data_IF_680560678710
#
_entry.id   IF_680560678710
#
_cell.length_a   1.000
_cell.length_b   1.000
_cell.length_c   1.000
_cell.angle_alpha   90.00
_cell.angle_beta   90.00
_cell.angle_gamma   90.00
#
_symmetry.space_group_name_H-M   'P 1'
#
loop_
_entity.id
_entity.type
_entity.pdbx_description
1 polymer ?
#
# COMPACT_ATOMS: atom_id res chain seq x y z
N UNK A 1 -38.75 9.27 23.17
CA UNK A 1 -37.55 8.46 23.12
C UNK A 1 -36.14 9.23 23.09
N UNK A 2 -35.15 9.31 24.42
CA UNK A 2 -33.92 10.32 24.44
C UNK A 2 -33.28 9.21 23.57
N UNK A 3 -32.91 9.84 22.23
CA UNK A 3 -31.85 10.05 21.20
C UNK A 3 -30.26 10.14 22.03
N UNK A 4 -30.10 8.94 22.94
CA UNK A 4 -28.60 8.79 23.72
C UNK A 4 -27.35 9.47 22.66
N UNK A 5 -26.68 10.46 22.77
CA UNK A 5 -25.68 11.02 22.16
C UNK A 5 -24.53 10.73 22.34
N UNK A 6 -24.41 9.18 21.92
CA UNK A 6 -23.21 8.01 22.38
C UNK A 6 -21.55 8.77 21.89
N UNK A 7 -21.79 9.64 21.05
CA UNK A 7 -20.99 10.38 20.54
C UNK A 7 -19.58 11.28 21.26
N UNK A 8 -20.48 11.97 22.05
CA UNK A 8 -19.54 13.03 22.54
C UNK A 8 -18.67 12.41 24.00
N UNK A 9 -19.39 11.36 24.38
CA UNK A 9 -18.54 11.03 25.95
C UNK A 9 -17.52 10.41 25.46
N UNK A 10 -17.20 9.61 24.32
CA UNK A 10 -16.36 8.22 24.33
C UNK A 10 -14.90 8.80 23.53
N UNK A 11 -14.96 9.99 23.33
CA UNK A 11 -13.47 10.64 23.19
C UNK A 11 -12.87 11.09 24.34
N UNK A 12 -13.79 10.95 25.31
CA UNK A 12 -12.59 11.23 26.88
C UNK A 12 -12.56 10.21 27.32
N UNK A 13 -13.36 9.20 27.19
CA UNK A 13 -13.04 7.51 28.04
C UNK A 13 -11.64 6.44 27.71
N UNK A 14 -11.51 6.60 26.28
CA UNK A 14 -10.24 5.40 25.90
C UNK A 14 -8.89 6.59 25.84
N UNK A 15 -7.76 6.21 27.15
CA UNK A 15 -6.77 6.08 26.85
C UNK A 15 -6.10 5.44 25.71
N UNK A 16 -6.36 5.47 24.64
CA UNK A 16 -6.22 4.67 23.20
C UNK A 16 -4.57 4.77 23.20
N UNK A 17 -4.06 3.95 22.48
CA UNK A 17 -3.00 3.87 21.61
C UNK A 17 -3.19 4.62 20.54
N UNK A 18 -1.70 5.31 20.32
CA UNK A 18 -1.85 6.54 19.15
C UNK A 18 -2.69 5.98 18.17
N UNK A 19 -4.00 6.71 17.40
CA UNK A 19 -4.67 6.42 16.21
C UNK A 19 -4.04 6.27 14.91
N UNK A 20 -4.02 4.94 14.78
CA UNK A 20 -3.29 4.97 13.50
C UNK A 20 -3.54 5.35 12.21
N UNK A 21 -2.60 6.20 11.25
CA UNK A 21 -3.06 6.75 10.06
C UNK A 21 -2.26 5.80 9.41
N UNK A 22 -3.56 5.67 7.94
CA UNK A 22 -3.28 4.55 6.85
C UNK A 22 -2.09 5.26 6.07
N UNK A 23 -0.72 4.71 6.04
CA UNK A 23 0.19 5.51 5.32
C UNK A 23 0.47 5.35 3.97
N UNK A 24 -0.40 4.32 3.51
CA UNK A 24 -0.66 4.10 2.22
C UNK A 24 -1.87 4.51 1.15
N UNK A 25 -2.42 5.46 2.15
CA UNK A 25 -3.88 6.06 1.85
C UNK A 25 -3.95 6.30 0.44
N UNK A 26 -2.85 7.69 0.41
CA UNK A 26 -2.65 7.86 -1.53
C UNK A 26 -2.83 6.67 -2.39
N UNK A 27 -2.41 5.53 -2.30
CA UNK A 27 -2.38 4.56 -2.76
C UNK A 27 -3.51 3.97 -2.93
N UNK A 28 -5.05 3.72 -1.81
CA UNK A 28 -5.81 3.31 -1.79
C UNK A 28 -7.06 4.85 -2.44
N UNK A 29 -7.09 5.79 -2.34
CA UNK A 29 -7.11 6.56 -2.71
C UNK A 29 -7.06 7.04 -3.82
N UNK A 30 -6.56 6.27 -5.09
CA UNK A 30 -6.08 6.54 -6.22
C UNK A 30 -7.37 5.96 -7.21
N UNK A 31 -8.12 7.17 -7.63
CA UNK A 31 -9.40 7.03 -8.33
C UNK A 31 -8.77 6.42 -9.46
N UNK A 32 -9.90 5.40 -10.28
CA UNK A 32 -9.73 4.91 -11.71
C UNK A 32 -10.85 4.64 -12.69
N UNK A 33 -11.11 5.57 -13.58
CA UNK A 33 -12.37 5.99 -14.20
C UNK A 33 -12.85 5.05 -15.26
N UNK A 34 -11.39 3.99 -15.35
CA UNK A 34 -11.28 2.64 -16.44
C UNK A 34 -11.58 1.48 -16.14
N UNK A 35 -11.60 1.25 -14.76
CA UNK A 35 -11.84 0.33 -14.24
C UNK A 35 -13.29 -0.39 -13.94
N UNK A 36 -13.48 -1.66 -14.99
CA UNK A 36 -15.17 -2.20 -15.02
C UNK A 36 -15.07 -3.34 -13.75
N UNK A 37 -15.86 -3.28 -12.92
CA UNK A 37 -16.54 -4.57 -12.13
C UNK A 37 -16.94 -5.60 -13.27
N UNK A 38 -16.77 -6.65 -13.43
CA UNK A 38 -17.41 -7.50 -13.94
C UNK A 38 -18.34 -8.03 -13.14
N UNK A 39 -17.94 -8.48 -11.85
CA UNK A 39 -18.84 -9.40 -10.85
C UNK A 39 -17.92 -8.47 -9.54
N UNK A 40 -18.28 -8.75 -8.18
CA UNK A 40 -17.65 -8.50 -7.14
C UNK A 40 -17.09 -8.84 -6.35
N UNK A 41 -15.94 -9.72 -6.96
CA UNK A 41 -14.37 -10.29 -7.51
C UNK A 41 -13.69 -9.91 -8.41
N UNK A 42 -14.14 -9.86 -9.40
CA UNK A 42 -13.18 -9.27 -11.02
C UNK A 42 -13.59 -7.96 -11.64
N UNK A 43 -12.36 -7.65 -11.53
CA UNK A 43 -12.04 -6.00 -12.41
C UNK A 43 -11.40 -6.81 -13.93
N UNK A 44 -12.24 -5.83 -14.35
CA UNK A 44 -11.57 -5.61 -15.76
C UNK A 44 -10.53 -4.51 -16.52
N UNK A 45 -9.34 -4.52 -16.48
CA UNK A 45 -8.82 -3.06 -17.46
C UNK A 45 -8.36 -3.57 -18.69
N UNK A 46 -8.61 -2.26 -19.33
CA UNK A 46 -8.44 -1.84 -20.67
C UNK A 46 -6.99 -1.88 -20.99
N UNK A 47 -6.67 -2.87 -22.21
CA UNK A 47 -5.45 -2.78 -22.95
C UNK A 47 -5.83 -2.77 -24.04
N UNK A 48 -5.08 -1.90 -24.81
CA UNK A 48 -4.60 -1.07 -25.95
C UNK A 48 -3.24 -1.69 -26.88
N UNK A 49 -3.07 -2.03 -27.70
CA UNK A 49 -1.69 -2.38 -28.41
C UNK A 49 -2.13 -1.43 -29.84
N UNK A 50 -1.24 -0.78 -30.33
CA UNK A 50 -1.26 -0.19 -31.52
C UNK A 50 0.13 -0.24 -32.03
N UNK A 51 0.54 -1.11 -33.21
CA UNK A 51 1.36 -0.88 -34.44
C UNK A 51 2.02 -0.24 -34.65
N UNK A 52 3.46 0.18 -34.83
CA UNK A 52 3.67 1.28 -35.22
C UNK A 52 4.17 2.16 -36.49
N UNK A 53 4.41 3.02 -36.43
CA UNK A 53 4.64 3.58 -37.99
C UNK A 53 4.94 2.70 -39.35
N UNK A 54 4.51 2.99 -40.14
CA UNK A 54 5.21 2.30 -41.68
C UNK A 54 5.59 3.55 -42.43
N UNK A 55 6.74 3.04 -43.32
CA UNK A 55 7.76 3.99 -44.02
C UNK A 55 6.04 4.19 -45.30
N UNK A 56 6.07 5.27 -45.38
CA UNK A 56 4.97 6.42 -46.68
C UNK A 56 5.77 5.87 -48.20
N UNK A 57 5.10 5.39 -48.66
CA UNK A 57 4.75 5.25 -50.09
C UNK A 57 4.53 6.27 -50.91
N UNK A 58 5.00 7.16 -51.85
CA UNK A 58 4.30 8.11 -52.52
C UNK A 58 3.49 7.46 -53.84
N UNK A 59 3.99 6.42 -54.85
CA UNK A 59 3.54 6.31 -55.88
C UNK A 59 2.19 5.22 -55.67
N UNK A 60 2.02 4.31 -54.48
CA UNK A 60 0.59 3.75 -54.52
C UNK A 60 -0.20 4.08 -53.34
N UNK A 61 -1.60 3.73 -53.28
CA UNK A 61 -2.67 4.18 -52.16
C UNK A 61 -2.43 2.55 -51.54
N UNK A 62 -1.82 2.38 -50.93
CA UNK A 62 -2.09 1.06 -49.73
C UNK A 62 -3.14 0.91 -49.06
N UNK A 63 -3.03 -0.35 -48.73
CA UNK A 63 -4.36 -0.94 -48.05
C UNK A 63 -4.43 -0.98 -46.63
N UNK A 64 -5.65 0.13 -46.74
CA UNK A 64 -5.98 0.37 -45.05
C UNK A 64 -6.20 -1.07 -44.24
N UNK A 65 -5.52 -1.68 -43.42
CA UNK A 65 -6.13 -2.25 -42.37
C UNK A 65 -6.15 -2.14 -40.41
N UNK A 66 -6.64 -2.82 -40.10
CA UNK A 66 -6.47 -2.53 -38.44
C UNK A 66 -5.39 -2.71 -37.83
N UNK A 67 -5.01 -1.78 -37.39
CA UNK A 67 -3.41 -1.70 -36.56
C UNK A 67 -3.59 -1.33 -35.46
N UNK A 68 -4.47 -1.93 -34.58
CA UNK A 68 -4.92 -1.91 -33.34
C UNK A 68 -5.26 -3.12 -32.78
N UNK A 69 -5.31 -3.49 -31.73
CA UNK A 69 -5.99 -4.37 -30.75
C UNK A 69 -6.35 -4.21 -29.70
N UNK A 70 -7.90 -4.73 -29.23
CA UNK A 70 -7.82 -4.31 -27.63
C UNK A 70 -8.76 -5.51 -27.00
N UNK A 71 -7.87 -5.53 -26.02
CA UNK A 71 -7.92 -6.74 -25.17
C UNK A 71 -8.55 -6.17 -23.85
N UNK A 72 -9.22 -6.84 -22.77
CA UNK A 72 -9.82 -6.72 -21.73
C UNK A 72 -9.37 -7.77 -20.53
N UNK A 73 -8.25 -7.23 -19.79
CA UNK A 73 -7.19 -7.98 -18.98
C UNK A 73 -8.32 -8.36 -17.37
N UNK A 74 -8.61 -9.83 -17.15
CA UNK A 74 -9.22 -9.52 -15.96
C UNK A 74 -8.76 -10.06 -15.02
N UNK A 75 -8.79 -9.15 -13.76
CA UNK A 75 -7.76 -9.26 -11.96
C UNK A 75 -9.08 -9.55 -11.57
N UNK A 76 -8.49 -10.74 -10.98
CA UNK A 76 -9.60 -11.33 -9.59
C UNK A 76 -8.91 -10.54 -8.10
N UNK A 77 -9.94 -10.54 -7.29
CA UNK A 77 -9.65 -9.79 -6.08
C UNK A 77 -9.45 -11.62 -5.41
N UNK A 78 -8.60 -11.59 -4.49
CA UNK A 78 -8.11 -12.58 -3.76
C UNK A 78 -8.17 -12.55 -1.99
N UNK A 79 -7.84 -11.00 -1.85
CA UNK A 79 -7.96 -10.53 -0.71
C UNK A 79 -9.87 -10.50 0.12
N UNK A 80 -10.28 -11.46 0.76
CA UNK A 80 -11.48 -11.66 1.07
C UNK A 80 -11.64 -11.61 2.51
N UNK A 81 -11.76 -10.18 2.97
CA UNK A 81 -11.61 -10.22 4.77
C UNK A 81 -13.53 -9.76 5.06
N UNK A 82 -13.61 -10.44 6.53
CA UNK A 82 -14.53 -10.46 7.12
C UNK A 82 -14.66 -10.16 8.46
N UNK A 83 -15.64 -9.51 9.37
CA UNK A 83 -15.23 -8.95 10.81
C UNK A 83 -16.35 -9.04 11.20
N UNK A 84 -16.40 -9.55 12.68
CA UNK A 84 -18.15 -9.88 13.15
C UNK A 84 -17.90 -9.29 14.60
N UNK A 85 -18.53 -9.20 15.47
CA UNK A 85 -18.67 -8.90 16.90
C UNK A 85 -19.94 -8.63 17.71
N UNK A 86 -20.24 -9.28 18.68
CA UNK A 86 -21.49 -9.11 19.44
C UNK A 86 -21.09 -8.11 21.07
N UNK A 87 -21.97 -7.82 21.19
CA UNK A 87 -22.11 -7.02 22.52
C UNK A 87 -23.12 -6.94 23.08
N UNK A 88 -22.73 -7.38 24.49
CA UNK A 88 -24.53 -7.35 25.13
C UNK A 88 -24.86 -6.36 25.54
N UNK A 89 -26.11 -5.28 26.19
CA UNK A 89 -26.16 -4.30 26.70
C UNK A 89 -25.66 -3.93 27.79
N UNK A 90 -25.84 -5.43 28.50
CA UNK A 90 -24.92 -4.87 30.05
C UNK A 90 -23.68 -4.78 30.43
N UNK A 91 -22.92 -5.43 29.38
CA UNK A 91 -21.53 -5.06 28.89
C UNK A 91 -21.43 -3.73 29.08
N UNK A 92 -21.67 -3.15 27.68
CA UNK A 92 -22.31 -1.76 28.20
C UNK A 92 -22.10 -1.08 29.06
N UNK A 93 -23.57 -0.98 30.03
CA UNK A 93 -23.28 -0.23 31.08
C UNK A 93 -22.16 -0.88 32.52
N UNK A 94 -21.97 -1.53 32.18
CA UNK A 94 -21.28 -2.37 33.23
C UNK A 94 -19.55 -1.59 32.94
N UNK A 95 -19.15 -1.47 32.10
CA UNK A 95 -17.88 -0.93 31.27
C UNK A 95 -17.76 0.36 31.32
N UNK A 96 -18.97 1.08 31.81
CA UNK A 96 -19.14 2.33 31.37
C UNK A 96 -19.35 3.08 30.00
N UNK A 97 -19.63 2.59 29.49
CA UNK A 97 -19.65 2.43 27.97
C UNK A 97 -18.52 2.28 27.11
N UNK A 98 -17.51 1.87 27.32
CA UNK A 98 -16.57 1.61 26.64
C UNK A 98 -16.55 0.05 26.14
N UNK A 99 -17.52 -0.59 26.14
CA UNK A 99 -17.26 -1.92 25.46
C UNK A 99 -18.80 -1.62 24.88
N UNK A 100 -18.78 -0.44 23.95
CA UNK A 100 -19.71 -0.29 23.06
C UNK A 100 -19.39 -0.54 21.47
N UNK A 101 -20.09 -0.81 20.67
CA UNK A 101 -20.05 -1.43 19.04
C UNK A 101 -18.89 -0.37 18.71
N UNK A 102 -19.55 0.88 18.27
CA UNK A 102 -18.53 2.12 17.94
C UNK A 102 -16.90 1.67 18.39
N UNK A 103 -16.52 2.04 20.33
CA UNK A 103 -15.51 2.18 20.55
C UNK A 103 -14.88 0.51 19.76
N UNK A 104 -15.56 -0.50 19.79
CA UNK A 104 -14.82 -1.97 19.79
C UNK A 104 -14.72 -1.35 17.83
N UNK A 105 -15.27 -1.07 16.94
CA UNK A 105 -15.31 -1.16 15.78
C UNK A 105 -14.17 -0.13 15.56
N UNK A 106 -14.42 1.14 16.20
CA UNK A 106 -12.84 2.39 16.17
C UNK A 106 -11.37 1.19 16.21
N UNK A 107 -11.43 0.78 16.98
CA UNK A 107 -10.16 0.31 17.92
C UNK A 107 -9.53 -0.82 16.77
N UNK A 108 -11.20 -2.11 16.20
CA UNK A 108 -10.43 -2.74 15.34
C UNK A 108 -9.88 -1.69 14.08
N UNK A 109 -10.57 -0.94 13.25
CA UNK A 109 -9.75 -0.42 12.03
C UNK A 109 -8.90 0.63 12.41
N UNK A 110 -8.85 1.13 13.59
CA UNK A 110 -7.54 1.72 13.68
C UNK A 110 -6.07 0.39 14.28
N UNK A 111 -6.44 -0.12 15.22
CA UNK A 111 -5.20 -1.08 15.40
C UNK A 111 -4.98 -2.61 14.27
N UNK A 112 -6.48 -3.03 13.80
CA UNK A 112 -5.82 -4.19 12.94
C UNK A 112 -6.26 -3.86 11.42
N UNK A 113 -7.71 -3.15 10.96
CA UNK A 113 -7.86 -3.18 9.51
C UNK A 113 -6.99 -2.12 8.86
N UNK A 114 -6.39 -1.04 9.31
CA UNK A 114 -5.81 0.00 8.56
C UNK A 114 -4.39 -0.18 8.40
N UNK A 115 -3.54 -1.20 9.20
CA UNK A 115 -2.51 -1.87 9.17
C UNK A 115 -2.56 -2.76 8.35
N UNK A 116 -3.18 -3.52 8.34
CA UNK A 116 -3.51 -4.72 7.33
C UNK A 116 -3.33 -4.71 6.02
N UNK A 117 -4.52 -3.59 5.84
CA UNK A 117 -4.25 -2.87 4.52
C UNK A 117 -3.45 -2.14 3.68
N UNK A 118 -2.38 -1.68 5.11
CA UNK A 118 -1.16 -1.15 4.54
C UNK A 118 -0.49 -2.36 4.25
N UNK A 119 -0.25 -3.26 4.74
CA UNK A 119 0.67 -4.79 4.91
C UNK A 119 0.18 -5.03 3.06
N UNK A 120 -1.13 -5.15 2.97
CA UNK A 120 -1.63 -5.48 1.67
C UNK A 120 -1.11 -5.26 0.60
N UNK A 121 -1.24 -3.66 0.63
CA UNK A 121 -0.73 -2.79 -0.38
C UNK A 121 0.59 -2.89 -0.99
N UNK A 122 1.93 -2.96 0.10
CA UNK A 122 3.21 -3.58 -0.47
C UNK A 122 2.91 -4.50 -0.52
N UNK A 123 2.51 -5.83 -0.46
CA UNK A 123 2.75 -7.43 -0.29
C UNK A 123 2.10 -7.40 -2.10
N UNK A 124 0.93 -6.61 -2.20
CA UNK A 124 0.20 -6.88 -3.53
C UNK A 124 1.23 -6.56 -4.40
N UNK A 125 1.62 -4.79 -4.79
CA UNK A 125 2.40 -4.14 -5.41
C UNK A 125 3.69 -4.98 -5.54
N UNK A 126 4.70 -4.96 -4.17
CA UNK A 126 5.74 -6.09 -4.64
C UNK A 126 5.56 -7.37 -5.15
N UNK A 127 4.77 -7.80 -5.05
CA UNK A 127 4.95 -9.39 -5.47
C UNK A 127 4.37 -9.52 -7.15
N UNK A 128 3.55 -8.49 -7.39
CA UNK A 128 3.13 -8.15 -8.93
C UNK A 128 4.20 -7.48 -9.53
N UNK A 129 5.00 -6.03 -9.34
CA UNK A 129 6.20 -5.80 -9.75
C UNK A 129 7.56 -6.83 -10.12
N UNK A 130 7.80 -7.67 -9.07
CA UNK A 130 8.80 -8.40 -8.53
C UNK A 130 8.34 -9.54 -10.17
N UNK A 131 6.78 -10.31 -10.03
CA UNK A 131 6.25 -10.68 -11.23
C UNK A 131 6.96 -10.66 -12.97
N UNK A 132 6.44 -9.20 -12.37
CA UNK A 132 7.30 -8.94 -14.35
C UNK A 132 8.06 -8.53 -14.35
N UNK A 133 9.24 -8.00 -13.20
CA UNK A 133 11.01 -7.46 -13.81
C UNK A 133 11.51 -7.59 -12.32
N UNK A 134 11.86 -8.90 -12.17
CA UNK A 134 12.96 -9.32 -11.02
C UNK A 134 13.53 -7.94 -9.73
N UNK A 135 13.03 -7.67 -8.69
CA UNK A 135 13.49 -6.47 -8.14
C UNK A 135 14.61 -6.91 -7.31
N UNK A 136 15.64 -6.32 -7.26
CA UNK A 136 16.87 -6.94 -6.91
C UNK A 136 17.49 -6.60 -4.78
N UNK A 137 17.35 -7.80 -4.80
CA UNK A 137 17.71 -7.69 -3.06
C UNK A 137 18.98 -7.36 -2.92
N UNK A 138 19.42 -5.95 -2.07
CA UNK A 138 20.93 -5.71 -1.82
C UNK A 138 21.25 -6.51 -0.34
N UNK A 139 22.65 -6.88 -0.38
CA UNK A 139 23.12 -7.07 1.10
C UNK A 139 22.23 -6.26 2.51
N UNK A 140 22.07 -7.26 3.29
CA UNK A 140 21.51 -6.32 4.47
C UNK A 140 22.63 -4.95 4.96
N UNK A 141 21.81 -3.56 5.50
CA UNK A 141 23.12 -2.99 5.86
C UNK A 141 23.54 -2.29 4.37
N UNK A 142 23.41 -2.23 3.13
CA UNK A 142 23.95 -1.77 1.93
C UNK A 142 23.59 -0.23 1.99
N UNK A 143 22.41 0.58 2.56
CA UNK A 143 22.42 1.61 2.65
C UNK A 143 23.00 2.41 3.77
N UNK A 144 23.32 3.44 3.13
CA UNK A 144 24.25 4.25 4.29
C UNK A 144 23.72 5.68 4.07
N UNK A 145 24.37 6.51 5.00
CA UNK A 145 23.95 7.88 4.53
C UNK A 145 24.87 8.70 3.63
N UNK A 146 26.19 7.91 2.89
CA UNK A 146 26.53 7.87 2.01
C UNK A 146 26.29 7.79 0.61
N UNK A 147 25.41 6.70 0.38
CA UNK A 147 24.95 6.67 -0.66
C UNK A 147 23.54 6.06 -1.13
N UNK A 148 22.76 6.81 0.30
CA UNK A 148 21.37 6.82 0.44
C UNK A 148 20.53 8.16 -0.98
N UNK A 149 21.31 8.91 -1.08
CA UNK A 149 20.43 10.16 -1.87
C UNK A 149 21.32 9.44 -3.58
N UNK A 150 22.27 9.00 -3.73
CA UNK A 150 22.84 8.27 -5.16
C UNK A 150 21.98 7.20 -5.40
N UNK A 151 21.40 6.40 -4.75
CA UNK A 151 20.24 5.40 -4.36
C UNK A 151 19.00 5.84 -5.31
N UNK A 152 18.21 7.15 -4.51
CA UNK A 152 17.21 7.47 -4.60
C UNK A 152 17.30 7.81 -6.11
N UNK A 153 18.43 8.41 -6.48
CA UNK A 153 18.49 9.23 -8.00
C UNK A 153 18.54 8.01 -8.61
N UNK A 154 19.21 6.88 -8.67
CA UNK A 154 19.20 5.86 -9.47
C UNK A 154 17.41 5.18 -9.80
N UNK A 155 16.81 5.37 -8.30
CA UNK A 155 15.44 4.76 -8.39
C UNK A 155 14.85 5.99 -9.71
N UNK A 156 15.09 7.47 -9.33
CA UNK A 156 14.24 8.15 -10.34
C UNK A 156 14.97 8.25 -11.73
N UNK A 157 15.99 8.13 -11.76
CA UNK A 157 16.39 7.87 -13.55
C UNK A 157 16.03 6.84 -14.15
N UNK A 158 15.84 5.95 -13.46
CA UNK A 158 14.85 4.40 -14.15
C UNK A 158 13.69 4.96 -14.73
N UNK A 159 12.68 5.53 -13.70
CA UNK A 159 11.73 6.55 -14.00
C UNK A 159 11.58 7.08 -15.31
N UNK A 160 12.62 7.93 -15.35
CA UNK A 160 12.97 9.34 -16.55
C UNK A 160 13.41 8.37 -17.39
N UNK A 161 14.47 7.24 -17.61
CA UNK A 161 14.25 6.52 -19.07
C UNK A 161 13.16 6.04 -19.24
N UNK A 162 12.06 5.32 -18.76
CA UNK A 162 10.89 4.72 -19.18
C UNK A 162 9.96 5.90 -19.73
N UNK A 163 10.28 6.92 -19.20
CA UNK A 163 8.99 8.64 -19.50
C UNK A 163 8.22 8.78 -18.63
N UNK A 164 7.93 8.35 -17.44
CA UNK A 164 7.09 8.22 -16.72
C UNK A 164 7.33 9.73 -15.84
N UNK A 165 6.19 10.15 -16.02
CA UNK A 165 5.68 11.91 -15.08
C UNK A 165 7.05 12.21 -14.37
N UNK A 166 7.58 13.36 -14.14
CA UNK A 166 8.20 13.57 -12.59
C UNK A 166 7.17 13.98 -11.30
N UNK A 167 5.90 14.80 -12.02
CA UNK A 167 5.21 14.78 -10.96
C UNK A 167 3.86 13.93 -10.51
N UNK A 168 3.27 14.07 -9.53
CA UNK A 168 2.27 12.48 -8.71
C UNK A 168 3.23 11.37 -8.58
N UNK A 169 5.13 11.39 -8.25
CA UNK A 169 6.01 10.35 -7.89
C UNK A 169 5.48 10.71 -5.95
N UNK A 170 5.42 9.15 -5.95
CA UNK A 170 5.85 9.29 -3.82
C UNK A 170 6.81 8.42 -3.56
N UNK A 171 7.50 8.80 -2.44
CA UNK A 171 8.71 8.11 -2.34
C UNK A 171 8.13 7.82 -0.85
N UNK A 172 7.95 6.43 -0.47
CA UNK A 172 8.18 5.70 0.68
C UNK A 172 9.00 5.26 1.20
N UNK A 173 9.71 5.46 2.31
CA UNK A 173 11.02 5.07 3.19
C UNK A 173 10.28 4.56 4.36
N UNK A 174 11.41 3.55 4.78
CA UNK A 174 11.55 3.12 6.78
C UNK A 174 12.14 4.59 7.10
N UNK A 175 11.68 4.16 8.45
CA UNK A 175 12.14 4.94 9.66
C UNK A 175 13.34 5.14 9.27
N UNK A 176 14.36 4.27 9.32
CA UNK A 176 15.85 4.27 9.19
C UNK A 176 16.44 5.02 8.23
N UNK A 177 15.81 4.96 7.15
CA UNK A 177 15.95 5.15 5.77
C UNK A 177 16.03 6.41 5.79
N UNK A 178 14.80 6.70 6.23
CA UNK A 178 14.81 8.44 6.43
C UNK A 178 15.06 9.44 7.25
N UNK A 179 16.05 8.52 8.64
CA UNK A 179 16.81 9.55 9.02
C UNK A 179 18.11 9.66 8.40
N UNK A 180 18.96 8.51 7.37
CA UNK A 180 19.52 8.48 6.84
C UNK A 180 19.67 9.64 5.72
N UNK A 181 18.22 9.60 5.33
CA UNK A 181 18.15 10.68 3.88
C UNK A 181 18.14 12.22 4.69
N UNK A 182 17.92 12.56 5.90
CA UNK A 182 18.08 13.76 6.84
C UNK A 182 19.63 13.64 6.73
N UNK A 183 20.09 13.10 7.36
CA UNK A 183 21.05 13.04 7.78
C UNK A 183 22.28 13.32 6.63
N UNK A 184 21.94 12.90 5.40
CA UNK A 184 23.07 13.03 4.21
C UNK A 184 22.96 14.58 3.81
N UNK A 185 21.55 15.15 3.59
CA UNK A 185 21.37 16.49 3.78
C UNK A 185 22.12 17.44 4.40
N UNK A 186 22.27 17.13 5.58
CA UNK A 186 22.55 18.01 6.65
C UNK A 186 24.16 18.09 6.17
N UNK A 187 24.63 17.39 5.77
CA UNK A 187 26.06 17.27 5.60
C UNK A 187 26.35 18.00 4.35
N UNK A 188 25.87 17.80 3.27
CA UNK A 188 25.55 18.55 2.01
C UNK A 188 25.22 20.12 2.27
N UNK A 189 24.41 20.76 2.90
CA UNK A 189 23.86 21.77 3.63
C UNK A 189 25.40 22.23 4.86
N UNK A 190 25.76 21.79 5.33
CA UNK A 190 27.08 22.13 6.28
C UNK A 190 28.26 22.74 5.49
N UNK A 191 28.80 22.40 4.42
CA UNK A 191 30.01 23.09 3.32
C UNK A 191 28.83 24.31 2.76
N UNK A 192 27.98 25.20 3.44
CA UNK A 192 27.12 26.22 3.32
C UNK A 192 26.46 26.91 4.13
N UNK A 193 26.45 27.28 5.37
CA UNK A 193 26.41 28.32 6.24
C UNK A 193 24.85 27.60 6.56
N UNK A 194 24.24 27.84 7.74
CA UNK A 194 23.34 27.93 8.71
C UNK A 194 22.32 26.20 8.30
N UNK A 195 22.91 25.41 9.94
CA UNK A 195 21.95 24.51 10.68
C UNK A 195 20.45 25.47 10.89
N UNK A 196 19.42 24.87 10.03
CA UNK A 196 17.81 24.89 10.55
C UNK A 196 17.45 23.33 10.39
N UNK A 197 16.92 22.95 11.87
CA UNK A 197 16.27 21.71 11.81
C UNK A 197 15.51 21.38 10.90
N UNK A 198 15.07 21.68 9.76
CA UNK A 198 14.16 21.73 8.94
C UNK A 198 14.05 19.89 7.99
N UNK A 199 12.89 19.39 8.89
CA UNK A 199 11.90 17.61 8.32
C UNK A 199 12.13 18.16 6.84
N UNK A 200 13.12 17.88 6.21
CA UNK A 200 12.28 17.62 4.71
C UNK A 200 11.53 16.45 4.26
N UNK A 201 10.63 17.30 3.73
CA UNK A 201 9.09 16.02 3.66
C UNK A 201 9.33 16.18 1.84
N UNK A 202 10.39 16.40 0.99
CA UNK A 202 10.15 16.75 -0.53
C UNK A 202 11.58 16.47 -0.59
N UNK A 203 12.33 15.93 -1.51
CA UNK A 203 13.21 15.48 -2.84
C UNK A 203 12.90 16.06 -4.20
N UNK A 204 13.41 17.01 -4.94
CA UNK A 204 13.24 16.95 -6.47
C UNK A 204 11.62 16.79 -6.43
N UNK A 205 10.41 17.78 -5.89
CA UNK A 205 9.42 17.76 -5.56
C UNK A 205 8.80 16.41 -5.68
N UNK A 206 9.37 15.21 -5.55
CA UNK A 206 8.72 13.82 -4.63
C UNK A 206 8.39 13.95 -2.70
N UNK A 207 7.21 13.50 -2.90
CA UNK A 207 6.59 13.57 -1.65
C UNK A 207 7.66 12.28 -0.83
N UNK A 208 8.06 12.68 0.40
CA UNK A 208 8.58 11.85 1.19
C UNK A 208 7.38 11.28 2.53
N UNK A 209 7.41 9.90 1.91
CA UNK A 209 6.47 9.68 3.56
C UNK A 209 7.41 8.60 4.07
N UNK A 210 7.54 8.37 5.28
CA UNK A 210 7.88 7.69 6.34
C UNK A 210 7.16 6.28 7.17
N UNK A 211 7.33 5.40 6.46
CA UNK A 211 6.69 4.26 7.02
C UNK A 211 7.08 3.19 8.01
N UNK A 212 6.19 3.08 8.77
CA UNK A 212 7.04 1.89 10.07
C UNK A 212 7.91 1.06 9.21
N UNK A 213 9.13 0.42 9.87
CA UNK A 213 9.95 -0.73 9.52
C UNK A 213 8.77 -1.93 9.49
N UNK A 214 8.56 -2.02 10.54
CA UNK A 214 7.16 -3.43 10.18
C UNK A 214 6.60 -3.44 8.79
N UNK A 215 5.84 -2.49 8.38
CA UNK A 215 4.92 -2.02 7.50
C UNK A 215 5.80 -2.13 6.17
N UNK A 216 6.95 -2.37 6.20
CA UNK A 216 7.85 -1.95 4.81
C UNK A 216 8.78 -3.41 5.15
N UNK A 217 7.75 -4.32 4.60
CA UNK A 217 8.52 -5.93 4.45
C UNK A 217 8.03 -5.84 2.66
N UNK A 218 8.95 -6.90 2.06
CA UNK A 218 8.58 -7.86 1.11
C UNK A 218 7.06 -8.81 0.81
N UNK A 219 7.17 -9.26 2.14
CA UNK A 219 5.88 -10.45 1.87
C UNK A 219 5.29 -10.34 3.22
N UNK A 220 4.38 -10.76 3.47
CA UNK A 220 2.98 -10.49 4.20
C UNK A 220 2.40 -12.46 4.40
N UNK A 221 2.07 -13.03 5.57
CA UNK A 221 0.77 -13.96 5.29
C UNK A 221 -0.25 -13.36 6.21
N UNK A 222 -1.49 -13.35 5.08
CA UNK A 222 -2.58 -12.95 5.96
C UNK A 222 -3.38 -14.46 6.34
N UNK A 223 -3.51 -14.48 7.70
CA UNK A 223 -4.64 -15.29 8.59
C UNK A 223 -5.67 -15.71 8.57
N UNK A 224 -6.23 -17.06 8.57
CA UNK A 224 -8.10 -17.03 8.52
C UNK A 224 -8.42 -16.22 9.83
N UNK A 225 -7.73 -16.68 10.97
CA UNK A 225 -8.56 -16.55 12.05
C UNK A 225 -7.75 -15.36 12.66
N UNK A 226 -6.93 -14.46 12.70
CA UNK A 226 -6.06 -13.42 13.04
C UNK A 226 -5.43 -12.31 12.35
N UNK A 227 -5.78 -11.50 11.80
CA UNK A 227 -4.69 -10.35 11.35
C UNK A 227 -3.91 -11.20 10.51
N UNK A 228 -2.57 -10.27 10.37
CA UNK A 228 -1.19 -10.79 9.86
C UNK A 228 -0.12 -10.86 10.35
N UNK A 229 1.56 -10.98 9.31
CA UNK A 229 2.44 -11.27 10.03
C UNK A 229 3.54 -11.75 8.74
N UNK A 230 4.34 -11.06 9.33
CA UNK A 230 5.51 -10.56 8.25
C UNK A 230 5.94 -12.33 7.98
N UNK A 231 5.76 -13.04 6.55
CA UNK A 231 6.26 -14.05 6.07
C UNK A 231 7.58 -14.08 6.49
N UNK A 232 7.91 -15.84 6.68
CA UNK A 232 9.19 -16.23 6.94
C UNK A 232 10.48 -15.97 5.66
N UNK A 233 11.30 -15.24 5.96
CA UNK A 233 12.59 -14.70 4.69
C UNK A 233 11.83 -13.57 3.98
N UNK A 234 11.09 -13.21 4.26
CA UNK A 234 10.77 -11.31 3.98
C UNK A 234 11.90 -10.62 4.15
N UNK A 235 12.23 -9.97 2.83
CA UNK A 235 13.26 -8.74 2.72
C UNK A 235 12.81 -7.41 3.32
N UNK A 236 13.55 -6.37 3.47
CA UNK A 236 13.37 -5.54 4.23
C UNK A 236 12.78 -4.41 2.96
N UNK A 237 12.27 -3.46 2.99
CA UNK A 237 12.15 -2.60 1.90
C UNK A 237 12.19 -1.59 2.52
N UNK A 238 13.94 -0.59 2.05
CA UNK A 238 14.08 0.23 2.23
C UNK A 238 13.69 1.70 1.63
N UNK A 239 13.48 1.77 0.55
CA UNK A 239 12.65 2.68 -0.78
C UNK A 239 11.68 2.02 -1.68
N UNK A 240 10.45 2.70 -1.50
CA UNK A 240 9.19 1.94 -2.40
C UNK A 240 9.32 3.50 -2.86
N UNK A 241 9.79 3.63 -4.37
CA UNK A 241 9.06 5.18 -4.96
C UNK A 241 8.18 4.60 -6.47
N UNK A 242 7.01 5.32 -6.07
CA UNK A 242 5.72 4.90 -7.26
C UNK A 242 5.34 6.07 -7.68
N UNK A 243 4.81 5.84 -8.97
CA UNK A 243 3.71 7.21 -9.49
C UNK A 243 2.18 6.75 -9.42
N UNK A 244 1.45 7.18 -8.80
CA UNK A 244 -0.01 6.78 -8.23
C UNK A 244 -0.50 6.31 -9.54
N UNK A 245 -0.26 6.77 -11.11
CA UNK A 245 -1.01 6.57 -12.44
C UNK A 245 -1.11 4.53 -12.34
N UNK A 246 -0.06 4.54 -11.93
CA UNK A 246 0.59 3.05 -12.15
C UNK A 246 -0.46 2.04 -11.16
N UNK A 247 -1.21 2.64 -9.95
CA UNK A 247 -1.56 1.49 -9.10
C UNK A 247 -2.94 1.95 -9.71
N UNK A 248 -3.80 0.68 -9.10
CA UNK A 248 -5.19 0.43 -9.33
C UNK A 248 -5.54 -0.40 -7.84
N UNK A 249 -6.23 0.74 -6.97
CA UNK A 249 -7.25 0.02 -5.79
C UNK A 249 -8.54 -0.65 -6.54
N UNK A 250 -8.01 -1.58 -5.96
CA UNK A 250 -9.70 -2.24 -5.74
C UNK A 250 -10.42 -2.74 -4.53
N UNK A 251 -11.41 -1.67 -4.54
CA UNK A 251 -12.25 -2.16 -2.90
C UNK A 251 -13.34 -2.32 -3.64
N UNK A 252 -14.07 -3.88 -3.48
CA UNK A 252 -15.56 -4.13 -4.04
C UNK A 252 -16.24 -5.29 -2.88
N UNK A 253 -17.63 -5.06 -3.00
CA UNK A 253 -18.63 -5.57 -2.29
C UNK A 253 -18.28 -5.38 -0.61
N UNK A 254 -18.16 -4.30 -0.43
CA UNK A 254 -18.31 -3.56 0.93
C UNK A 254 -19.37 -3.12 1.24
N UNK A 255 -19.40 -4.48 2.17
CA UNK A 255 -20.62 -4.78 3.56
C UNK A 255 -20.50 -3.95 4.93
N UNK A 256 -21.46 -3.37 5.93
CA UNK A 256 -21.18 -3.48 7.21
C UNK A 256 -22.73 -2.89 7.24
N UNK A 257 -23.03 -4.04 8.57
CA UNK A 257 -24.35 -3.58 8.98
C UNK A 257 -24.24 -4.09 10.61
N UNK A 258 -25.11 -3.09 11.25
CA UNK A 258 -25.05 -3.16 12.36
C UNK A 258 -26.61 -3.51 13.20
N UNK A 259 -27.00 -4.68 13.79
CA UNK A 259 -28.53 -5.39 14.41
C UNK A 259 -28.16 -4.88 15.54
N UNK A 260 -29.02 -4.08 16.18
CA UNK A 260 -30.04 -4.20 17.05
C UNK A 260 -30.57 -5.15 18.06
N UNK A 261 -30.43 -5.79 19.56
CA UNK A 261 -30.85 -6.56 19.78
C UNK A 261 -32.30 -7.06 20.06
N UNK A 262 -32.31 -8.17 19.07
CA UNK A 262 -33.54 -8.58 18.53
C UNK A 262 -33.56 -10.53 19.17
N UNK A 263 -34.92 -10.96 19.01
CA UNK A 263 -34.90 -12.21 19.09
C UNK A 263 -33.88 -12.78 18.70
N UNK A 264 -33.44 -12.50 17.29
CA UNK A 264 -32.79 -13.68 16.89
C UNK A 264 -31.28 -13.39 17.17
N UNK A 265 -30.86 -12.08 17.70
CA UNK A 265 -29.67 -11.95 18.46
C UNK A 265 -29.40 -12.35 19.94
N UNK A 266 -30.38 -12.84 20.26
CA UNK A 266 -30.57 -13.38 21.84
C UNK A 266 -30.06 -12.18 22.76
N UNK A 267 -30.52 -10.88 22.20
CA UNK A 267 -30.60 -9.55 23.06
C UNK A 267 -29.58 -8.88 22.85
N UNK A 268 -28.86 -9.16 21.93
CA UNK A 268 -27.35 -8.63 21.97
C UNK A 268 -27.62 -7.64 20.48
N UNK A 269 -26.22 -6.46 20.42
CA UNK A 269 -25.94 -5.78 19.56
C UNK A 269 -25.26 -6.85 18.52
N UNK A 270 -24.77 -6.80 17.25
CA UNK A 270 -24.40 -7.66 15.90
C UNK A 270 -23.72 -6.74 15.38
N UNK A 271 -22.63 -6.98 15.19
CA UNK A 271 -21.80 -5.65 13.73
C UNK A 271 -20.91 -7.06 12.54
N UNK A 272 -21.62 -7.05 11.99
CA UNK A 272 -20.74 -7.43 10.60
C UNK A 272 -20.60 -6.65 9.38
N UNK A 273 -19.01 -6.99 9.10
CA UNK A 273 -18.51 -6.26 8.13
C UNK A 273 -17.75 -7.38 7.18
N UNK A 274 -18.04 -6.89 5.98
CA UNK A 274 -17.46 -7.80 4.84
C UNK A 274 -16.60 -6.88 3.46
N UNK A 275 -15.60 -6.98 3.33
CA UNK A 275 -14.60 -6.47 1.86
C UNK A 275 -14.16 -7.43 1.13
N UNK A 276 -13.92 -7.23 -0.33
CA UNK A 276 -12.86 -7.39 -1.27
C UNK A 276 -11.92 -6.24 -1.15
N UNK A 277 -10.80 -6.31 -0.87
CA UNK A 277 -9.73 -5.32 -1.11
C UNK A 277 -8.20 -5.50 -1.75
N UNK A 278 -8.03 -5.21 -2.43
CA UNK A 278 -6.94 -5.81 -3.18
C UNK A 278 -6.02 -4.61 -4.53
N UNK A 279 -4.78 -4.65 -4.22
CA UNK A 279 -4.04 -3.75 -4.87
C UNK A 279 -3.80 -4.28 -6.23
N UNK A 280 -3.56 -3.67 -7.45
CA UNK A 280 -2.88 -4.43 -8.89
C UNK A 280 -2.31 -3.26 -9.34
N UNK A 281 -1.36 -3.35 -10.27
CA UNK A 281 -0.87 -2.53 -11.32
C UNK A 281 -0.82 -2.95 -12.88
N UNK A 282 -0.98 -1.54 -13.20
CA UNK A 282 -0.95 -1.54 -14.48
C UNK A 282 0.28 -2.86 -15.60
N UNK A 283 0.10 -3.04 -16.03
CA UNK A 283 0.93 -4.23 -17.03
C UNK A 283 2.04 -3.15 -17.82
N UNK A 284 1.50 -2.35 -18.15
CA UNK A 284 2.46 -1.45 -19.14
C UNK A 284 3.02 0.14 -17.92
N UNK A 285 2.55 -0.03 -17.10
CA UNK A 285 2.86 1.12 -16.18
C UNK A 285 3.72 0.92 -15.29
N UNK A 286 4.27 -0.34 -15.21
CA UNK A 286 5.18 -1.26 -14.10
C UNK A 286 6.66 -0.49 -13.80
N UNK A 287 7.18 0.06 -15.02
CA UNK A 287 8.16 1.02 -14.85
C UNK A 287 8.21 2.35 -13.89
N UNK A 288 6.77 2.64 -13.18
CA UNK A 288 6.31 3.80 -12.29
C UNK A 288 6.46 3.23 -11.25
N UNK A 289 6.99 1.84 -11.11
CA UNK A 289 7.16 1.53 -9.52
C UNK A 289 8.40 1.01 -8.94
N UNK A 290 9.49 1.55 -8.59
CA UNK A 290 10.36 1.05 -7.99
C UNK A 290 11.36 0.51 -6.68
N UNK A 291 11.65 -0.48 -6.72
CA UNK A 291 11.96 -0.87 -4.74
C UNK A 291 13.63 -0.73 -5.06
N UNK A 292 13.82 -0.30 -3.67
CA UNK A 292 14.97 -0.74 -2.87
C UNK A 292 14.97 -1.50 -2.13
N UNK A 293 15.77 -2.70 -2.10
CA UNK A 293 14.80 -3.63 -1.03
C UNK A 293 16.77 -4.32 -0.19
N UNK A 294 17.04 -4.52 0.95
CA UNK A 294 17.40 -5.02 1.39
C UNK A 294 16.93 -6.83 2.08
N UNK A 295 18.18 -7.78 2.54
CA UNK A 295 17.91 -8.90 2.92
C UNK A 295 17.21 -8.50 4.65
N UNK A 296 16.55 -9.13 4.71
CA UNK A 296 15.48 -9.52 6.00
C UNK A 296 16.57 -9.94 6.89
N UNK A 297 16.30 -9.71 8.65
CA UNK A 297 16.98 -10.53 9.34
C UNK A 297 16.70 -12.07 9.36
N UNK A 298 15.10 -12.82 9.15
CA UNK A 298 15.02 -14.02 9.09
C UNK A 298 15.61 -14.69 7.96
N UNK A 299 16.69 -14.25 6.77
CA UNK A 299 16.77 -14.96 5.73
C UNK A 299 18.05 -15.66 6.47
N UNK A 300 17.76 -17.28 6.76
CA UNK A 300 18.87 -18.03 6.95
C UNK A 300 19.82 -18.02 5.70
N UNK A 301 21.38 -17.58 6.42
CA UNK A 301 22.30 -17.74 5.40
C UNK A 301 22.39 -18.75 4.82
N UNK A 302 21.49 -19.49 3.24
CA UNK A 302 21.69 -20.30 2.84
C UNK A 302 23.42 -20.68 2.34
N UNK A 303 23.97 -21.84 2.85
CA UNK A 303 25.24 -22.03 2.38
C UNK A 303 25.33 -21.95 1.07
N UNK A 304 26.51 -20.69 0.79
CA UNK A 304 27.08 -20.80 -0.64
C UNK A 304 28.25 -19.61 -0.29
N UNK A 305 29.49 -20.03 0.37
CA UNK A 305 30.76 -19.84 0.02
C UNK A 305 31.33 -21.01 0.66
N UNK A 306 31.29 -22.11 0.36
CA UNK A 306 32.21 -23.17 0.67
C UNK A 306 32.74 -23.24 -1.17
N UNK A 307 33.61 -22.98 -1.71
CA UNK A 307 34.29 -23.78 -2.52
C UNK A 307 35.90 -23.13 -2.33
N UNK A 308 36.79 -23.85 -1.68
CA UNK A 308 38.07 -23.75 -1.51
C UNK A 308 38.96 -23.57 -3.15
#
# INVERSE_FOLDING_TARGET
MAKLNYATEYSQALAQAYPYVLYFGALWSATKEDVKFLNSNTIQLPSLKVKGRKNGNRDTIGTFGRNFDNEWEPKTLKNHRTWDTLVHPRDIDETNKVASIQNITKTMNEEEKFPEMDAEAINAIYSLKNAIEPVEVKAKGYITAQNVLSEFDALMDKMDEKRVPASGRILYVDTYTKTLIDTAKDVVRASGNKILGRTVSRIDEVEIVSVPTTLMKSAYVFKEDDGYEVAEGANDVKMFLVHLSAIIPAISYEFAQLESPSALSQGKYVYFEESFEDMFIYNKKHAGIQFLVEKGDNVSASEEDTVE
#
